data_IF_749463580105
#
_entry.id   IF_749463580105
#
_cell.length_a   1.000
_cell.length_b   1.000
_cell.length_c   1.000
_cell.angle_alpha   90.00
_cell.angle_beta   90.00
_cell.angle_gamma   90.00
#
_symmetry.space_group_name_H-M   'P 1'
#
loop_
_entity.id
_entity.type
_entity.pdbx_description
1 polymer ?
#
# COMPACT_ATOMS: atom_id res chain seq x y z
N UNK A 1 8.77 28.93 -13.65
CA UNK A 1 10.10 29.11 -14.08
C UNK A 1 10.48 26.96 -13.68
N UNK A 2 10.28 26.80 -15.42
CA UNK A 2 10.55 25.23 -15.49
C UNK A 2 11.77 25.14 -15.86
N UNK A 3 13.04 24.36 -15.09
CA UNK A 3 14.40 24.23 -15.53
C UNK A 3 14.41 22.82 -15.83
N UNK A 4 14.32 22.27 -17.20
CA UNK A 4 14.89 20.99 -17.45
C UNK A 4 16.28 20.89 -17.61
N UNK A 5 16.41 19.78 -16.21
CA UNK A 5 17.63 19.76 -16.02
C UNK A 5 18.63 18.34 -17.13
N UNK A 6 19.32 18.51 -18.50
CA UNK A 6 19.99 17.75 -19.00
C UNK A 6 21.05 17.36 -18.27
N UNK A 7 21.07 15.79 -17.64
CA UNK A 7 22.24 15.29 -17.32
C UNK A 7 22.34 14.19 -18.04
N UNK A 8 24.11 14.57 -18.18
CA UNK A 8 24.80 13.60 -19.33
C UNK A 8 25.14 12.32 -19.35
N UNK A 9 25.01 11.91 -20.38
CA UNK A 9 25.36 10.00 -20.98
C UNK A 9 26.75 9.83 -21.04
N UNK A 10 27.51 9.38 -20.02
CA UNK A 10 28.47 8.51 -19.60
C UNK A 10 28.15 7.55 -20.61
N UNK A 11 29.40 7.08 -21.77
CA UNK A 11 29.29 6.36 -22.64
C UNK A 11 30.28 5.22 -21.85
N UNK A 12 29.67 4.11 -21.95
CA UNK A 12 30.32 2.89 -21.54
C UNK A 12 30.05 1.45 -22.86
N UNK A 13 30.43 0.74 -23.75
CA UNK A 13 30.10 0.27 -25.05
C UNK A 13 29.51 -0.81 -24.47
N UNK A 14 27.48 -1.21 -24.96
CA UNK A 14 27.09 -2.07 -25.38
C UNK A 14 25.99 -2.25 -25.92
N UNK A 15 25.57 -2.88 -26.69
CA UNK A 15 24.60 -2.86 -27.86
C UNK A 15 22.73 -2.49 -26.94
N UNK A 16 22.85 -2.07 -26.19
CA UNK A 16 21.65 -1.83 -25.29
C UNK A 16 21.26 -0.41 -25.73
N UNK A 17 20.15 -0.16 -25.95
CA UNK A 17 20.02 1.32 -25.73
C UNK A 17 18.90 1.41 -24.84
N UNK A 18 19.84 1.90 -23.50
CA UNK A 18 18.93 2.13 -22.40
C UNK A 18 18.57 3.45 -22.08
N UNK A 19 17.25 4.02 -21.48
CA UNK A 19 17.15 5.24 -21.38
C UNK A 19 16.59 5.13 -19.92
N UNK A 20 17.64 5.71 -18.58
CA UNK A 20 17.64 5.96 -17.33
C UNK A 20 16.39 7.18 -17.10
N UNK A 21 15.20 6.64 -16.16
CA UNK A 21 14.15 7.19 -16.40
C UNK A 21 13.60 7.28 -14.65
N UNK A 22 13.67 7.91 -14.26
CA UNK A 22 13.10 8.56 -12.87
C UNK A 22 11.72 9.28 -12.96
N UNK A 23 10.53 8.64 -12.13
CA UNK A 23 9.83 9.30 -11.61
C UNK A 23 8.58 9.30 -13.23
N UNK A 24 7.45 9.89 -13.24
CA UNK A 24 6.39 9.51 -14.26
C UNK A 24 7.10 10.62 -15.51
N UNK A 25 6.54 9.68 -16.94
CA UNK A 25 6.88 10.02 -17.81
C UNK A 25 6.18 9.56 -18.76
N UNK A 26 6.54 10.45 -20.17
CA UNK A 26 5.90 9.72 -21.62
C UNK A 26 6.41 9.62 -22.38
N UNK A 27 7.07 8.69 -23.09
CA UNK A 27 7.68 8.25 -23.83
C UNK A 27 7.99 7.96 -25.55
N UNK A 28 8.03 8.57 -26.56
CA UNK A 28 7.61 7.99 -27.98
C UNK A 28 8.41 7.25 -28.34
N UNK A 29 8.51 5.93 -28.53
CA UNK A 29 9.08 4.88 -29.36
C UNK A 29 8.61 5.02 -31.11
N UNK A 30 9.65 5.04 -31.73
CA UNK A 30 9.89 4.64 -32.96
C UNK A 30 11.08 5.10 -33.87
N UNK A 31 11.19 5.40 -35.25
CA UNK A 31 12.55 5.65 -36.17
C UNK A 31 12.47 6.60 -36.16
N UNK A 32 11.29 7.72 -35.88
CA UNK A 32 11.02 9.40 -36.19
C UNK A 32 12.08 10.00 -35.28
N UNK A 33 12.57 11.27 -35.58
CA UNK A 33 13.09 12.39 -34.99
C UNK A 33 13.00 12.02 -33.39
N UNK A 34 11.66 12.51 -33.67
CA UNK A 34 11.03 13.25 -32.35
C UNK A 34 10.66 12.19 -31.49
N UNK A 35 11.14 10.58 -31.02
CA UNK A 35 10.86 9.41 -30.44
C UNK A 35 12.69 9.44 -29.38
N UNK A 36 12.08 9.55 -28.35
CA UNK A 36 12.88 9.81 -27.20
C UNK A 36 13.20 8.34 -27.00
N UNK A 37 12.41 7.08 -27.43
CA UNK A 37 13.41 5.91 -28.09
C UNK A 37 13.59 5.54 -29.62
N UNK A 38 14.54 5.70 -29.68
CA UNK A 38 14.87 5.41 -31.81
C UNK A 38 15.35 4.64 -31.82
N UNK A 39 14.78 3.62 -32.64
CA UNK A 39 15.02 2.35 -33.21
C UNK A 39 15.11 2.45 -34.74
N UNK A 40 15.89 1.62 -35.45
CA UNK A 40 16.50 1.52 -36.81
C UNK A 40 15.53 0.26 -37.16
N UNK A 41 15.26 0.37 -38.43
CA UNK A 41 15.10 -0.67 -39.39
C UNK A 41 15.28 -2.43 -39.03
N UNK A 42 16.88 -2.09 -38.57
CA UNK A 42 17.92 -3.28 -38.44
C UNK A 42 17.47 -3.81 -37.62
N UNK A 43 17.25 -3.02 -36.06
CA UNK A 43 17.19 -2.83 -34.60
C UNK A 43 15.65 -3.31 -34.86
N UNK A 44 14.54 -2.83 -34.95
CA UNK A 44 12.77 -3.46 -35.12
C UNK A 44 12.86 -3.35 -36.80
N UNK A 45 12.59 -4.23 -38.01
CA UNK A 45 11.90 -4.63 -38.84
C UNK A 45 10.98 -3.95 -38.83
N UNK A 46 10.19 -3.42 -40.07
CA UNK A 46 8.91 -2.82 -40.07
C UNK A 46 8.54 -1.62 -39.28
N UNK A 47 9.70 -1.08 -38.30
CA UNK A 47 9.41 0.19 -37.27
C UNK A 47 8.63 1.18 -37.67
N UNK A 48 7.90 1.60 -37.58
CA UNK A 48 6.91 2.55 -37.34
C UNK A 48 7.62 4.20 -37.00
N UNK A 49 7.86 5.17 -37.82
CA UNK A 49 8.56 6.66 -37.31
C UNK A 49 7.84 6.69 -36.00
N UNK A 50 6.59 7.08 -35.91
CA UNK A 50 5.90 6.64 -34.18
C UNK A 50 5.29 5.22 -34.08
N UNK A 51 5.81 4.36 -33.24
CA UNK A 51 5.33 3.06 -33.56
C UNK A 51 4.77 2.78 -31.83
N UNK A 52 5.05 3.38 -30.66
CA UNK A 52 4.50 2.97 -29.54
C UNK A 52 5.12 4.29 -28.60
N UNK A 53 4.13 4.67 -27.68
CA UNK A 53 4.21 5.41 -26.46
C UNK A 53 3.77 4.28 -25.65
N UNK A 54 5.01 4.98 -24.20
CA UNK A 54 5.29 4.17 -22.73
C UNK A 54 4.70 5.34 -21.91
N UNK A 55 3.99 5.29 -21.35
CA UNK A 55 3.65 6.07 -19.87
C UNK A 55 3.44 5.43 -18.98
N UNK A 56 4.32 6.31 -17.46
CA UNK A 56 4.45 5.88 -16.26
C UNK A 56 3.84 6.89 -15.13
N UNK A 57 2.81 6.55 -14.67
CA UNK A 57 1.89 7.24 -13.90
C UNK A 57 2.13 6.88 -12.56
N UNK A 58 3.01 6.95 -11.18
CA UNK A 58 3.61 6.59 -9.96
C UNK A 58 3.74 5.59 -10.52
N UNK A 59 3.47 4.57 -9.76
CA UNK A 59 4.02 2.83 -9.96
C UNK A 59 2.80 1.92 -10.37
N UNK A 60 2.10 2.83 -11.77
CA UNK A 60 1.72 1.84 -13.05
C UNK A 60 1.98 2.33 -14.40
N UNK A 61 2.39 1.65 -15.44
CA UNK A 61 3.35 1.75 -16.25
C UNK A 61 2.43 1.36 -17.86
N UNK A 62 2.01 2.16 -18.17
CA UNK A 62 1.35 1.91 -19.62
C UNK A 62 1.60 1.56 -21.17
N UNK A 63 1.05 1.31 -22.36
CA UNK A 63 1.60 0.96 -23.39
C UNK A 63 0.49 1.34 -24.38
N UNK A 64 1.12 2.53 -25.69
CA UNK A 64 -0.31 2.63 -26.15
C UNK A 64 0.61 2.23 -28.09
N UNK A 65 -0.08 1.43 -28.75
CA UNK A 65 0.24 1.25 -30.32
C UNK A 65 -0.19 2.84 -31.14
N UNK A 66 0.68 3.42 -31.54
CA UNK A 66 0.57 4.51 -32.41
C UNK A 66 -0.08 4.47 -33.77
N UNK A 67 -0.50 3.20 -34.08
CA UNK A 67 -1.22 2.71 -35.15
C UNK A 67 -0.15 1.92 -36.46
N UNK A 68 0.70 1.80 -36.03
CA UNK A 68 2.47 0.57 -36.31
C UNK A 68 1.35 -0.24 -37.44
N UNK A 69 2.35 -0.45 -38.74
CA UNK A 69 1.68 -1.89 -39.47
C UNK A 69 1.90 -3.22 -38.93
N UNK A 70 3.09 -3.12 -38.56
CA UNK A 70 3.58 -4.42 -37.87
C UNK A 70 3.08 -4.68 -36.30
N UNK A 71 2.41 -3.32 -35.50
CA UNK A 71 1.78 -3.64 -34.57
C UNK A 71 2.50 -3.72 -33.00
N UNK A 72 2.26 -3.52 -32.20
CA UNK A 72 2.45 -3.81 -30.60
C UNK A 72 1.81 -4.87 -30.32
N UNK A 73 2.73 -6.00 -29.14
CA UNK A 73 2.16 -7.25 -28.71
C UNK A 73 2.46 -6.63 -27.06
N UNK A 74 1.26 -7.33 -26.17
CA UNK A 74 1.71 -7.33 -25.03
C UNK A 74 1.70 -8.59 -24.14
N UNK A 75 2.57 -9.82 -23.73
CA UNK A 75 2.17 -11.08 -23.40
C UNK A 75 1.24 -11.91 -24.62
N UNK A 76 2.33 -11.65 -25.95
CA UNK A 76 1.62 -12.38 -27.00
C UNK A 76 0.31 -11.84 -27.77
N UNK A 77 -0.76 -11.06 -26.98
CA UNK A 77 -2.01 -10.14 -27.29
C UNK A 77 -1.09 -8.78 -28.36
N UNK A 78 -1.79 -8.91 -29.46
CA UNK A 78 -1.94 -7.23 -29.95
C UNK A 78 -2.47 -6.33 -29.12
N UNK A 79 -1.63 -5.63 -29.34
CA UNK A 79 -2.89 -4.52 -28.52
C UNK A 79 -3.71 -3.75 -29.96
N UNK A 80 -4.66 -3.25 -29.32
CA UNK A 80 -5.43 -2.45 -29.95
C UNK A 80 -5.33 -0.93 -30.58
N UNK A 81 -5.29 -0.54 -31.78
CA UNK A 81 -4.49 0.50 -31.95
C UNK A 81 -5.25 1.88 -31.28
N UNK A 82 -4.46 2.87 -30.98
CA UNK A 82 -4.37 3.89 -30.68
C UNK A 82 -5.32 4.00 -29.19
N UNK A 83 -5.29 2.72 -28.35
CA UNK A 83 -5.81 2.14 -27.11
C UNK A 83 -4.65 2.22 -26.08
N UNK A 84 -4.82 3.13 -24.38
CA UNK A 84 -3.81 2.36 -23.68
C UNK A 84 -4.29 1.09 -23.58
N UNK A 85 -2.78 0.20 -22.95
CA UNK A 85 -3.17 -0.86 -21.90
C UNK A 85 -2.11 -1.00 -21.08
N UNK A 86 -2.42 -1.13 -20.07
CA UNK A 86 -1.65 -1.66 -18.99
C UNK A 86 -0.50 -2.54 -18.51
N UNK A 87 0.49 -2.58 -18.52
CA UNK A 87 1.93 -3.61 -18.50
C UNK A 87 1.71 -3.59 -16.66
N UNK A 88 1.17 -4.69 -16.65
CA UNK A 88 1.50 -5.15 -15.15
C UNK A 88 2.25 -6.29 -14.27
N UNK A 89 2.92 -5.99 -13.80
CA UNK A 89 4.21 -6.75 -13.07
C UNK A 89 3.45 -7.96 -12.99
N UNK A 90 4.03 -8.85 -13.68
CA UNK A 90 3.95 -10.03 -13.18
C UNK A 90 4.68 -10.54 -11.56
N UNK A 91 4.01 -11.60 -10.74
CA UNK A 91 4.89 -12.05 -9.78
C UNK A 91 5.54 -12.87 -9.84
N UNK A 92 5.89 -13.82 -11.00
CA UNK A 92 6.93 -14.40 -11.78
C UNK A 92 7.14 -14.12 -13.34
N UNK A 93 8.58 -14.50 -13.16
CA UNK A 93 8.63 -14.37 -14.79
C UNK A 93 8.63 -12.73 -15.01
N UNK A 94 8.85 -12.41 -16.73
CA UNK A 94 8.86 -11.08 -17.49
C UNK A 94 7.88 -10.78 -18.36
N UNK A 95 7.12 -9.02 -18.70
CA UNK A 95 6.24 -8.86 -19.47
C UNK A 95 6.68 -9.46 -21.06
N UNK A 96 6.42 -10.38 -21.83
CA UNK A 96 6.75 -10.06 -22.84
C UNK A 96 6.10 -8.73 -23.72
N UNK A 97 6.60 -8.14 -24.04
CA UNK A 97 6.43 -6.71 -25.08
C UNK A 97 7.20 -7.26 -26.46
N UNK A 98 6.26 -6.93 -27.71
CA UNK A 98 6.83 -6.69 -29.03
C UNK A 98 6.59 -5.45 -29.84
N UNK A 99 8.00 -4.76 -30.39
CA UNK A 99 6.79 -4.25 -31.55
C UNK A 99 7.22 -5.27 -32.99
N UNK A 100 6.11 -5.24 -33.60
CA UNK A 100 6.19 -6.54 -34.72
C UNK A 100 6.37 -7.97 -33.90
N UNK A 101 7.88 -8.25 -34.44
CA UNK A 101 8.28 -9.67 -34.11
C UNK A 101 9.05 -9.66 -33.31
N UNK A 102 9.84 -8.09 -32.88
CA UNK A 102 10.76 -7.90 -31.98
C UNK A 102 10.58 -8.05 -30.50
N UNK A 103 11.05 -8.77 -30.20
CA UNK A 103 10.87 -8.68 -28.28
C UNK A 103 11.73 -7.03 -27.95
N UNK A 104 11.04 -5.96 -26.89
CA UNK A 104 11.37 -5.58 -25.85
C UNK A 104 11.46 -5.48 -24.76
N UNK A 105 13.02 -5.99 -24.03
CA UNK A 105 13.27 -5.42 -22.65
C UNK A 105 12.96 -4.32 -22.07
N UNK A 106 12.09 -4.70 -20.50
CA UNK A 106 11.69 -4.02 -20.28
C UNK A 106 12.49 -4.11 -18.60
N UNK A 107 13.25 -2.92 -18.35
CA UNK A 107 13.41 -3.42 -16.66
C UNK A 107 12.74 -3.14 -15.29
N UNK A 108 12.67 -4.14 -14.41
CA UNK A 108 11.93 -4.41 -13.12
C UNK A 108 11.45 -3.17 -12.63
N UNK A 109 12.95 -2.19 -12.76
CA UNK A 109 13.24 -0.72 -11.98
C UNK A 109 11.70 -0.01 -12.44
N UNK A 110 11.63 0.29 -14.45
CA UNK A 110 10.50 0.66 -14.83
C UNK A 110 9.34 0.83 -14.09
N UNK A 111 8.87 0.06 -13.36
CA UNK A 111 7.15 -0.64 -12.87
C UNK A 111 7.51 0.10 -11.58
N UNK A 112 8.60 0.73 -10.84
CA UNK A 112 8.86 1.59 -9.85
C UNK A 112 9.39 3.21 -9.97
N UNK A 113 7.98 3.76 -10.06
CA UNK A 113 8.21 5.09 -10.65
C UNK A 113 8.80 5.53 -9.10
N UNK A 114 8.59 5.38 -8.31
CA UNK A 114 8.56 6.27 -6.86
C UNK A 114 9.52 5.05 -5.71
N UNK A 115 10.54 6.07 -4.96
CA UNK A 115 10.43 5.69 -3.83
C UNK A 115 9.88 4.94 -2.86
N UNK A 116 9.97 4.03 -2.10
CA UNK A 116 9.08 3.06 -1.08
C UNK A 116 9.32 4.16 0.09
N UNK A 117 7.96 3.98 0.90
CA UNK A 117 8.07 4.59 2.44
C UNK A 117 7.59 3.80 3.58
N UNK A 118 8.77 4.11 4.16
CA UNK A 118 8.52 3.06 5.50
C UNK A 118 8.01 4.72 6.86
N UNK A 119 7.55 4.01 7.73
CA UNK A 119 7.05 4.55 8.83
C UNK A 119 7.47 4.34 9.82
N UNK A 120 7.81 5.09 10.93
CA UNK A 120 8.72 5.00 12.63
C UNK A 120 7.75 5.91 13.55
N UNK A 121 8.05 5.40 14.79
CA UNK A 121 7.38 6.22 15.82
C UNK A 121 8.83 6.46 16.90
N UNK A 122 8.67 7.30 17.52
CA UNK A 122 9.41 7.13 18.75
C UNK A 122 8.56 6.53 20.02
N UNK A 123 8.96 6.84 21.36
CA UNK A 123 8.08 6.38 22.18
C UNK A 123 6.81 7.13 22.30
N UNK A 124 5.74 7.03 21.52
CA UNK A 124 4.62 8.49 21.43
C UNK A 124 3.53 8.16 22.57
N UNK A 125 3.57 9.14 23.59
CA UNK A 125 2.43 9.52 24.21
C UNK A 125 1.39 10.25 24.27
N UNK A 126 0.10 9.72 24.40
CA UNK A 126 -0.89 10.93 24.14
C UNK A 126 -1.93 10.78 25.11
N UNK A 127 -2.75 11.91 25.66
CA UNK A 127 -3.46 12.20 26.70
C UNK A 127 -4.89 12.58 26.45
N UNK A 128 -5.77 12.29 26.82
CA UNK A 128 -7.18 13.10 27.02
C UNK A 128 -7.67 13.10 27.89
N UNK A 129 -7.70 14.56 28.32
CA UNK A 129 -8.53 15.08 29.44
C UNK A 129 -7.59 13.88 30.99
N UNK A 130 -6.24 14.25 30.84
CA UNK A 130 -5.77 13.41 31.95
C UNK A 130 -5.34 12.09 32.14
N UNK A 131 -6.10 11.38 31.10
CA UNK A 131 -6.38 9.84 31.00
C UNK A 131 -5.07 9.49 30.19
N UNK A 132 -4.00 8.36 30.07
CA UNK A 132 -3.57 7.92 29.36
C UNK A 132 -3.64 7.15 28.15
N UNK A 133 -3.88 7.34 27.11
CA UNK A 133 -4.50 6.50 26.24
C UNK A 133 -3.26 5.63 24.98
N UNK A 134 -2.16 6.46 25.23
CA UNK A 134 -0.82 5.81 24.46
C UNK A 134 0.40 5.86 25.20
N UNK A 135 0.57 5.03 25.77
CA UNK A 135 1.62 5.50 26.48
C UNK A 135 3.19 4.52 26.04
N UNK A 136 3.80 4.66 25.84
CA UNK A 136 5.14 4.78 25.22
C UNK A 136 5.25 3.84 23.77
N UNK A 137 4.15 4.25 22.63
CA UNK A 137 4.29 3.07 21.96
C UNK A 137 5.31 3.72 20.91
N UNK A 138 6.52 2.20 20.46
CA UNK A 138 7.02 2.28 19.39
C UNK A 138 6.43 1.78 18.08
N UNK A 139 6.79 1.60 17.11
CA UNK A 139 6.44 1.10 15.87
C UNK A 139 7.33 1.30 14.86
N UNK A 140 7.04 0.05 14.12
CA UNK A 140 8.28 0.26 12.54
C UNK A 140 7.77 -0.67 12.10
N UNK A 141 6.97 0.42 10.77
CA UNK A 141 6.86 -0.30 9.45
C UNK A 141 7.61 0.05 8.37
N UNK A 142 8.29 -0.99 7.42
CA UNK A 142 9.47 -0.99 6.73
C UNK A 142 8.37 -1.17 5.10
N UNK A 143 8.76 -0.96 3.92
CA UNK A 143 8.04 -1.01 2.94
C UNK A 143 7.97 -2.39 2.44
N UNK A 144 7.20 -2.92 2.00
CA UNK A 144 6.91 -4.40 1.61
C UNK A 144 6.63 -5.03 3.17
N UNK A 145 6.26 -4.62 4.24
CA UNK A 145 5.64 -5.51 5.38
C UNK A 145 4.20 -4.90 5.94
N UNK A 146 3.54 -6.32 6.57
CA UNK A 146 2.42 -5.60 6.66
C UNK A 146 2.76 -6.16 8.39
N UNK A 147 1.85 -5.03 8.99
CA UNK A 147 1.99 -5.11 10.76
C UNK A 147 0.33 -5.08 11.49
N UNK A 148 0.41 -5.83 12.88
CA UNK A 148 -1.41 -5.83 12.75
C UNK A 148 -0.72 -5.34 14.28
N UNK A 149 -2.22 -4.08 14.21
CA UNK A 149 -2.54 -3.64 15.88
C UNK A 149 -3.41 -4.86 16.44
N UNK A 150 -3.21 -5.16 17.46
CA UNK A 150 -4.13 -5.67 18.45
C UNK A 150 -3.91 -5.38 19.93
N UNK A 151 -4.79 -5.79 20.74
CA UNK A 151 -5.28 -5.33 22.08
C UNK A 151 -6.79 -5.45 22.62
N UNK A 152 -7.03 -5.40 23.80
CA UNK A 152 -8.73 -5.47 23.99
C UNK A 152 -9.19 -4.15 23.24
N UNK A 153 -10.76 -4.56 23.56
CA UNK A 153 -11.76 -2.71 22.56
C UNK A 153 -11.39 -1.83 24.00
N UNK A 154 -11.04 -0.93 23.34
CA UNK A 154 -10.95 0.60 24.10
C UNK A 154 -9.25 0.76 24.43
N UNK A 155 -8.43 0.13 24.35
CA UNK A 155 -6.90 0.38 24.41
C UNK A 155 -6.13 1.07 23.59
N UNK A 156 -7.29 2.25 22.78
CA UNK A 156 -6.14 2.93 22.18
C UNK A 156 -5.79 2.53 20.67
N UNK A 157 -6.09 1.35 20.50
CA UNK A 157 -5.47 1.47 18.81
C UNK A 157 -5.89 2.14 17.55
N UNK A 158 -7.11 2.33 17.26
CA UNK A 158 -7.84 3.24 16.86
C UNK A 158 -6.76 4.55 17.27
N UNK A 159 -6.88 5.02 18.22
CA UNK A 159 -6.20 6.76 18.26
C UNK A 159 -4.33 6.09 18.06
N UNK A 160 -4.04 5.44 18.22
CA UNK A 160 -2.25 4.85 17.86
C UNK A 160 -2.46 5.11 16.12
N UNK A 161 -3.69 4.26 15.45
CA UNK A 161 -3.64 5.12 14.06
C UNK A 161 -3.79 6.37 13.46
N UNK A 162 -4.48 7.23 14.27
CA UNK A 162 -4.96 8.51 14.10
C UNK A 162 -3.02 9.11 14.45
N UNK A 163 -2.64 9.12 15.20
CA UNK A 163 -1.37 9.34 15.72
C UNK A 163 -0.68 9.61 14.55
N UNK A 164 -0.23 8.20 13.81
CA UNK A 164 0.59 7.52 13.29
C UNK A 164 0.30 8.30 11.68
N UNK A 165 -1.18 8.39 11.20
CA UNK A 165 -1.62 9.15 10.34
C UNK A 165 -1.98 10.46 10.12
N UNK A 166 -0.99 11.02 11.50
CA UNK A 166 -1.43 12.36 11.40
C UNK A 166 -2.18 13.58 11.84
N UNK A 167 -3.21 12.56 11.89
CA UNK A 167 -4.54 13.55 12.59
C UNK A 167 -4.97 14.10 13.96
N UNK A 168 -3.96 13.63 14.69
CA UNK A 168 -4.07 14.03 16.36
C UNK A 168 -2.59 13.74 16.39
N UNK A 169 -1.89 15.06 16.77
CA UNK A 169 -0.93 15.27 17.30
C UNK A 169 -0.16 14.16 18.51
N UNK A 170 0.58 13.94 18.57
CA UNK A 170 1.01 12.99 20.18
C UNK A 170 1.85 14.12 21.19
N UNK A 171 1.25 14.07 22.52
CA UNK A 171 1.62 14.92 23.89
C UNK A 171 3.27 14.76 23.68
N UNK A 172 3.71 13.82 23.35
CA UNK A 172 5.29 13.65 23.69
C UNK A 172 5.23 12.64 22.51
N UNK A 173 6.93 12.67 22.10
CA UNK A 173 7.01 11.70 20.57
C UNK A 173 7.01 11.76 19.55
N UNK A 174 7.10 11.50 18.58
CA UNK A 174 7.17 11.75 16.90
C UNK A 174 7.18 10.66 15.94
N UNK A 175 6.42 10.90 15.30
CA UNK A 175 6.16 10.01 13.79
C UNK A 175 6.66 10.49 12.79
N UNK A 176 7.81 9.34 12.12
CA UNK A 176 8.79 9.68 10.88
C UNK A 176 8.14 8.86 9.58
N UNK A 177 8.33 9.58 8.83
CA UNK A 177 8.55 9.00 7.68
C UNK A 177 10.03 9.15 6.71
N UNK A 178 10.56 7.79 6.68
CA UNK A 178 11.90 7.48 5.86
C UNK A 178 11.60 7.22 4.43
N UNK A 179 12.45 7.76 3.08
CA UNK A 179 11.64 7.76 2.34
C UNK A 179 13.10 8.20 1.36
N UNK A 180 13.49 7.49 0.76
CA UNK A 180 15.20 7.50 0.20
C UNK A 180 16.16 7.62 1.34
N UNK A 181 16.60 8.75 1.16
CA UNK A 181 17.63 9.48 2.21
C UNK A 181 16.76 10.45 3.30
N UNK A 182 15.72 10.80 3.08
CA UNK A 182 14.97 11.83 3.88
C UNK A 182 14.50 11.23 5.29
N UNK A 183 14.23 12.10 6.02
CA UNK A 183 13.26 11.19 7.28
C UNK A 183 12.49 12.85 7.15
N UNK A 184 11.27 12.57 7.41
CA UNK A 184 10.12 13.81 7.42
C UNK A 184 9.09 13.35 9.00
N UNK A 185 9.20 14.38 9.82
CA UNK A 185 8.25 14.39 10.94
C UNK A 185 6.86 14.59 10.54
N UNK A 186 6.10 13.78 10.54
CA UNK A 186 4.21 13.59 9.80
C UNK A 186 3.60 15.10 10.60
N UNK A 187 3.42 15.17 11.78
CA UNK A 187 3.31 16.49 12.49
C UNK A 187 3.72 17.55 12.19
N UNK A 188 4.53 17.73 11.76
CA UNK A 188 6.02 19.01 11.37
C UNK A 188 5.27 19.56 9.93
N UNK A 189 5.54 18.52 9.08
CA UNK A 189 5.65 18.11 7.61
C UNK A 189 4.52 17.66 6.81
N UNK A 190 3.28 17.52 7.36
CA UNK A 190 2.19 16.65 6.85
C UNK A 190 1.87 17.37 6.00
N UNK A 191 1.90 18.01 5.13
CA UNK A 191 1.38 18.73 3.37
C UNK A 191 2.68 17.43 2.47
N UNK A 192 3.96 17.44 3.14
CA UNK A 192 4.47 16.20 2.21
C UNK A 192 4.09 14.78 2.58
N UNK A 193 3.75 14.57 3.51
CA UNK A 193 3.67 12.86 3.89
C UNK A 193 2.01 13.23 3.71
N UNK A 194 1.44 13.41 3.42
CA UNK A 194 -0.14 13.36 3.36
C UNK A 194 -0.42 12.41 1.75
N UNK A 195 0.40 12.95 0.61
CA UNK A 195 0.56 12.32 -0.53
C UNK A 195 0.74 10.96 -0.85
N UNK A 196 1.59 10.50 0.20
CA UNK A 196 1.99 8.74 0.46
C UNK A 196 1.37 7.80 1.32
N UNK A 197 0.07 8.72 2.27
CA UNK A 197 -0.57 7.99 3.37
C UNK A 197 -2.08 7.83 2.59
N UNK A 198 -2.27 6.39 2.65
CA UNK A 198 -3.64 5.91 2.39
C UNK A 198 -4.23 5.93 3.84
N UNK A 199 -5.46 6.00 4.53
CA UNK A 199 -6.17 5.55 5.86
C UNK A 199 -7.51 5.37 5.61
N UNK A 200 -7.37 4.17 5.51
CA UNK A 200 -8.98 3.80 5.41
C UNK A 200 -9.86 3.79 7.18
N UNK A 201 -10.15 4.66 7.11
CA UNK A 201 -10.73 4.54 8.49
C UNK A 201 -12.05 3.36 9.03
N UNK A 202 -12.66 3.21 9.98
CA UNK A 202 -13.60 2.07 10.44
C UNK A 202 -14.58 2.16 9.67
N UNK A 203 -15.47 3.62 10.05
CA UNK A 203 -16.60 3.90 9.25
C UNK A 203 -16.63 4.17 7.77
N UNK A 204 -17.26 4.11 7.12
CA UNK A 204 -17.75 4.06 5.81
C UNK A 204 -17.45 5.98 5.50
N UNK A 205 -16.71 6.58 4.80
CA UNK A 205 -16.32 7.45 4.44
C UNK A 205 -16.94 7.75 2.89
N UNK A 206 -17.75 7.13 2.34
CA UNK A 206 -17.95 7.26 0.46
C UNK A 206 -19.08 7.74 0.79
N UNK A 207 -19.59 8.78 -0.53
CA UNK A 207 -20.67 9.67 -1.01
C UNK A 207 -21.45 8.02 -0.91
N UNK A 208 -22.80 7.99 -0.42
CA UNK A 208 -23.36 7.10 -0.69
C UNK A 208 -24.61 7.11 -2.13
N UNK A 209 -24.76 8.02 -2.48
CA UNK A 209 -25.32 8.40 -3.88
C UNK A 209 -24.68 8.03 -5.17
N UNK A 210 -23.49 8.22 -5.13
CA UNK A 210 -22.48 8.04 -6.61
C UNK A 210 -22.34 6.34 -6.41
N UNK A 211 -22.29 6.25 -7.79
CA UNK A 211 -21.70 4.55 -8.37
C UNK A 211 -20.09 4.56 -7.69
N UNK A 212 -19.46 3.33 -7.92
CA UNK A 212 -18.52 2.96 -7.73
C UNK A 212 -18.02 3.58 -8.59
N UNK A 213 -17.98 3.29 -9.83
CA UNK A 213 -17.23 4.33 -11.12
C UNK A 213 -16.85 5.46 -11.05
N UNK A 214 -18.15 6.59 -10.30
CA UNK A 214 -18.17 7.90 -10.27
C UNK A 214 -17.32 8.13 -9.47
N UNK A 215 -17.17 7.22 -8.06
CA UNK A 215 -16.53 7.68 -7.05
C UNK A 215 -14.85 7.33 -7.07
N UNK A 216 -14.47 6.51 -7.55
CA UNK A 216 -13.37 6.43 -8.50
C UNK A 216 -12.80 7.32 -9.28
N UNK A 217 -13.62 7.69 -10.29
CA UNK A 217 -12.72 8.20 -11.36
C UNK A 217 -13.05 9.90 -10.64
N UNK A 218 -13.87 10.42 -9.90
CA UNK A 218 -13.38 11.49 -8.99
C UNK A 218 -12.20 11.37 -8.01
N UNK A 219 -12.15 10.49 -7.70
CA UNK A 219 -10.87 10.41 -6.64
C UNK A 219 -9.50 10.52 -7.55
N UNK A 220 -9.49 9.86 -8.68
CA UNK A 220 -8.32 9.94 -9.92
C UNK A 220 -8.00 11.18 -10.74
N UNK A 221 -9.38 11.79 -11.14
CA UNK A 221 -9.09 13.11 -11.40
C UNK A 221 -9.09 14.62 -10.43
N UNK A 222 -9.07 14.26 -9.42
CA UNK A 222 -8.69 15.11 -8.15
C UNK A 222 -6.99 14.98 -8.44
N UNK A 223 -6.73 13.56 -7.95
CA UNK A 223 -5.56 13.06 -7.78
C UNK A 223 -4.43 13.47 -8.89
N UNK A 224 -5.00 13.43 -10.20
CA UNK A 224 -4.01 13.04 -11.36
C UNK A 224 -4.55 13.90 -12.26
N UNK A 225 -4.11 14.81 -12.37
CA UNK A 225 -4.82 16.16 -13.29
C UNK A 225 -3.91 16.21 -14.32
N UNK A 226 -4.87 15.73 -15.69
CA UNK A 226 -4.46 15.61 -16.91
C UNK A 226 -4.77 14.26 -17.51
N UNK A 227 -4.62 13.30 -16.25
CA UNK A 227 -5.05 11.78 -16.99
C UNK A 227 -5.71 11.73 -17.87
N UNK A 228 -5.63 10.83 -18.52
CA UNK A 228 -6.26 10.54 -20.09
C UNK A 228 -7.67 9.76 -19.12
N UNK A 229 -8.89 9.90 -19.98
CA UNK A 229 -10.21 9.37 -19.53
C UNK A 229 -10.05 7.76 -19.74
N UNK A 230 -9.72 7.12 -20.58
CA UNK A 230 -8.78 5.73 -21.38
C UNK A 230 -8.17 4.88 -19.86
N UNK A 231 -7.14 5.78 -19.58
CA UNK A 231 -6.30 5.36 -18.56
C UNK A 231 -6.99 5.36 -17.27
N UNK A 232 -7.58 6.43 -16.93
CA UNK A 232 -8.56 6.15 -15.63
C UNK A 232 -9.70 5.40 -15.66
N UNK A 233 -10.09 4.60 -16.46
CA UNK A 233 -10.75 3.31 -16.73
C UNK A 233 -10.44 2.17 -16.47
N UNK A 234 -9.09 2.22 -16.89
CA UNK A 234 -7.98 0.76 -16.66
C UNK A 234 -7.89 1.06 -15.43
N UNK A 235 -7.01 2.19 -15.18
CA UNK A 235 -7.44 2.06 -13.75
C UNK A 235 -8.45 1.52 -12.28
N UNK A 236 -9.30 2.18 -12.81
CA UNK A 236 -10.46 1.42 -12.18
C UNK A 236 -10.86 0.28 -12.07
N UNK A 237 -10.94 -0.35 -13.45
CA UNK A 237 -11.11 -1.39 -14.09
C UNK A 237 -10.04 -2.86 -13.07
N UNK A 238 -8.70 -2.15 -13.02
CA UNK A 238 -7.87 -3.28 -12.72
C UNK A 238 -7.36 -3.37 -11.57
N UNK A 239 -7.75 -1.99 -10.56
CA UNK A 239 -7.77 -2.33 -9.21
C UNK A 239 -9.34 -2.96 -8.35
N UNK A 240 -10.52 -2.78 -9.33
CA UNK A 240 -11.91 -3.34 -9.01
C UNK A 240 -11.41 -4.97 -8.90
N UNK A 241 -10.74 -5.62 -10.12
CA UNK A 241 -10.77 -7.04 -10.62
C UNK A 241 -9.33 -7.53 -9.79
N UNK A 242 -8.30 -6.90 -9.37
CA UNK A 242 -7.44 -7.20 -7.97
C UNK A 242 -8.57 -7.18 -6.97
N UNK A 243 -9.55 -6.47 -6.67
CA UNK A 243 -10.01 -6.71 -5.21
C UNK A 243 -11.22 -8.18 -5.29
N UNK A 244 -10.99 -8.80 -6.15
CA UNK A 244 -11.84 -9.96 -6.34
C UNK A 244 -12.66 -9.70 -7.13
N UNK A 245 -12.88 -8.95 -7.68
CA UNK A 245 -14.37 -8.60 -8.72
C UNK A 245 -14.03 -9.14 -10.36
N UNK A 246 -14.44 -10.33 -10.60
CA UNK A 246 -14.39 -11.25 -12.10
C UNK A 246 -15.17 -9.94 -13.04
N UNK A 247 -14.80 -10.28 -14.05
CA UNK A 247 -15.45 -9.64 -15.36
C UNK A 247 -17.03 -9.40 -15.43
N UNK A 248 -17.59 -10.99 -15.01
CA UNK A 248 -19.12 -10.89 -14.71
C UNK A 248 -19.40 -10.00 -13.94
N UNK A 249 -19.06 -10.12 -12.64
CA UNK A 249 -19.70 -8.91 -11.64
C UNK A 249 -18.86 -7.41 -11.99
N UNK A 250 -17.95 -7.20 -11.93
CA UNK A 250 -17.33 -6.09 -12.40
C UNK A 250 -18.11 -5.08 -12.65
N UNK A 251 -18.69 -5.49 -13.90
CA UNK A 251 -19.70 -4.37 -14.60
C UNK A 251 -20.95 -4.00 -13.34
N UNK A 252 -21.26 -4.63 -12.72
CA UNK A 252 -22.13 -4.70 -11.74
C UNK A 252 -22.13 -3.74 -11.28
N UNK A 253 -20.73 -4.14 -10.14
CA UNK A 253 -20.16 -3.66 -9.04
C UNK A 253 -19.81 -2.18 -9.10
N UNK A 254 -19.06 -2.02 -10.21
CA UNK A 254 -18.79 -0.31 -10.83
C UNK A 254 -20.31 0.30 -11.06
N UNK A 255 -21.22 -0.30 -11.45
CA UNK A 255 -22.52 0.71 -12.28
C UNK A 255 -23.31 0.74 -10.88
N UNK A 256 -22.74 0.14 -9.94
CA UNK A 256 -24.19 -0.11 -8.54
C UNK A 256 -23.55 1.49 -7.80
N UNK A 257 -24.49 1.74 -6.93
CA UNK A 257 -24.41 3.14 -6.11
C UNK A 257 -23.83 2.21 -4.56
N UNK A 258 -22.99 3.04 -4.01
CA UNK A 258 -22.60 3.13 -3.00
C UNK A 258 -23.23 2.53 -1.82
N UNK A 259 -24.43 3.30 -1.81
CA UNK A 259 -25.60 2.87 -0.81
C UNK A 259 -24.60 3.64 0.84
N UNK A 260 -25.76 3.71 1.90
CA UNK A 260 -25.40 3.61 3.21
C UNK A 260 -26.93 2.77 4.03
N UNK A 261 -26.67 2.25 4.87
CA UNK A 261 -27.62 1.45 6.00
C UNK A 261 -28.32 2.88 6.69
N UNK A 262 -27.30 4.10 7.15
CA UNK A 262 -27.92 4.77 7.70
C UNK A 262 -28.86 6.07 7.35
N UNK A 263 -28.58 6.03 6.23
CA UNK A 263 -28.80 7.39 5.02
C UNK A 263 -30.34 6.31 4.21
N UNK A 264 -30.52 5.01 4.63
CA UNK A 264 -31.50 4.29 3.92
C UNK A 264 -31.14 4.28 2.63
N UNK A 265 -30.01 4.25 1.99
CA UNK A 265 -29.28 4.09 0.56
C UNK A 265 -29.42 2.69 0.16
N UNK A 266 -30.04 2.26 -0.27
CA UNK A 266 -30.08 0.40 -1.02
C UNK A 266 -29.01 0.87 -1.67
N UNK A 267 -28.25 -0.06 -1.90
CA UNK A 267 -26.55 -0.04 -2.52
C UNK A 267 -26.21 -1.49 -2.68
N UNK A 268 -24.37 -1.45 -2.50
CA UNK A 268 -23.36 -2.25 -2.20
C UNK A 268 -23.82 -3.06 -1.01
N UNK A 269 -23.88 -4.63 -0.91
CA UNK A 269 -23.72 -5.46 -0.08
C UNK A 269 -22.52 -4.97 1.31
N UNK A 270 -22.64 -4.83 2.44
CA UNK A 270 -21.19 -4.61 3.42
C UNK A 270 -19.80 -4.85 3.12
N UNK A 271 -19.52 -6.55 2.37
CA UNK A 271 -18.77 -6.59 2.22
C UNK A 271 -18.17 -5.95 0.84
N UNK A 272 -19.43 -5.51 0.06
CA UNK A 272 -19.01 -5.11 -1.91
C UNK A 272 -18.25 -3.55 -1.21
N UNK A 273 -18.77 -3.13 0.00
CA UNK A 273 -18.96 -1.72 0.25
C UNK A 273 -17.57 -1.46 0.96
N UNK A 274 -17.04 -2.50 1.41
CA UNK A 274 -15.50 -2.71 2.45
C UNK A 274 -14.07 -2.45 1.25
N UNK A 275 -14.71 -3.64 0.27
CA UNK A 275 -13.75 -3.06 -0.85
C UNK A 275 -13.56 -2.59 -1.52
N UNK A 276 -14.74 -1.35 -1.43
CA UNK A 276 -15.09 -0.54 -2.64
C UNK A 276 -14.33 0.82 -1.73
N UNK A 277 -14.19 0.87 -0.50
CA UNK A 277 -13.54 2.00 0.30
C UNK A 277 -12.28 1.61 0.06
N UNK A 278 -11.76 0.44 0.38
CA UNK A 278 -10.18 0.24 -0.24
C UNK A 278 -9.60 0.47 -1.65
N UNK A 279 -10.85 -0.11 -2.22
CA UNK A 279 -10.33 0.16 -3.51
C UNK A 279 -10.54 1.92 -4.01
N UNK A 280 -10.89 2.65 -3.59
CA UNK A 280 -10.77 4.28 -3.26
C UNK A 280 -9.64 4.76 -2.67
N UNK A 281 -9.29 4.11 -1.66
CA UNK A 281 -7.43 3.95 -0.71
C UNK A 281 -6.63 3.71 -1.99
N UNK A 282 -6.85 2.30 -2.66
CA UNK A 282 -5.86 1.52 -3.37
C UNK A 282 -5.48 2.76 -4.60
N UNK A 283 -6.52 3.28 -5.40
CA UNK A 283 -6.53 3.57 -6.46
C UNK A 283 -5.71 4.59 -6.56
N UNK A 284 -5.45 5.93 -5.57
CA UNK A 284 -4.49 6.93 -5.29
C UNK A 284 -2.86 6.48 -5.36
N UNK A 285 -2.81 5.09 -5.36
CA UNK A 285 -1.34 4.36 -4.87
C UNK A 285 -0.61 4.87 -3.70
N UNK A 286 -1.29 4.97 -2.61
CA UNK A 286 -0.47 5.30 -1.25
C UNK A 286 0.89 4.12 -1.49
N UNK A 287 2.10 5.30 -0.30
CA UNK A 287 3.46 4.30 -0.34
C UNK A 287 3.48 3.71 1.38
N UNK A 288 2.41 4.31 2.19
CA UNK A 288 2.04 3.45 3.71
C UNK A 288 0.44 3.69 3.27
N UNK A 289 0.18 2.06 3.74
CA UNK A 289 -1.52 2.53 4.36
C UNK A 289 -1.88 1.91 5.46
N UNK A 290 -2.78 2.82 5.99
CA UNK A 290 -2.99 2.59 7.33
C UNK A 290 -4.66 2.50 7.75
N UNK A 291 -5.18 0.94 8.18
CA UNK A 291 -6.93 0.24 7.76
C UNK A 291 -7.33 0.43 9.45
N UNK A 292 -8.08 0.88 9.79
CA UNK A 292 -8.84 0.74 10.98
C UNK A 292 -9.97 -0.48 10.63
N UNK A 293 -9.26 -1.25 11.56
CA UNK A 293 -10.18 -2.61 11.36
C UNK A 293 -10.92 -3.05 9.94
N UNK A 294 -10.20 -3.30 9.23
CA UNK A 294 -11.00 -3.24 7.91
C UNK A 294 -11.26 -4.81 7.52
N UNK A 295 -11.33 -5.64 8.25
CA UNK A 295 -12.21 -7.36 8.43
C UNK A 295 -13.39 -6.85 9.02
N UNK A 296 -13.71 -5.84 9.74
CA UNK A 296 -14.92 -5.53 10.92
C UNK A 296 -16.42 -6.14 10.08
N UNK A 297 -17.23 -6.21 10.73
CA UNK A 297 -18.94 -6.92 10.04
C UNK A 297 -18.33 -7.50 8.94
N UNK A 298 -17.46 -8.48 9.02
CA UNK A 298 -17.68 -9.31 7.49
C UNK A 298 -17.58 -10.56 7.98
N UNK A 299 -18.06 -11.55 6.83
CA UNK A 299 -17.86 -12.57 7.29
C UNK A 299 -16.31 -13.32 7.40
N UNK A 300 -15.89 -14.56 7.91
CA UNK A 300 -14.83 -15.29 8.10
C UNK A 300 -13.90 -15.45 6.72
N UNK A 301 -14.58 -15.68 5.56
CA UNK A 301 -14.18 -15.94 4.04
C UNK A 301 -13.99 -14.92 3.49
N UNK A 302 -14.64 -13.77 3.93
CA UNK A 302 -14.36 -11.86 3.11
C UNK A 302 -13.17 -11.38 4.09
N UNK A 303 -13.36 -11.73 5.06
CA UNK A 303 -11.75 -11.35 6.31
C UNK A 303 -10.56 -11.77 5.58
N UNK A 304 -10.76 -12.69 5.11
CA UNK A 304 -9.14 -13.86 4.69
C UNK A 304 -8.53 -13.46 3.37
N UNK A 305 -10.19 -13.05 2.28
CA UNK A 305 -10.13 -12.57 1.17
C UNK A 305 -9.29 -10.98 1.26
N UNK A 306 -10.13 -10.06 2.33
CA UNK A 306 -9.21 -8.79 2.24
C UNK A 306 -7.79 -9.09 2.63
N UNK A 307 -7.45 -9.63 3.91
CA UNK A 307 -6.25 -10.07 3.98
C UNK A 307 -5.22 -10.46 2.71
N UNK A 308 -5.39 -11.45 2.41
CA UNK A 308 -4.79 -12.13 1.11
C UNK A 308 -4.80 -10.80 0.02
N UNK A 309 -5.42 -9.97 -0.02
CA UNK A 309 -4.92 -9.37 -1.25
C UNK A 309 -4.31 -7.86 -0.18
N UNK A 310 -4.52 -7.49 0.60
CA UNK A 310 -3.77 -6.61 1.13
C UNK A 310 -1.87 -6.95 1.59
N UNK A 311 -1.93 -8.39 1.83
CA UNK A 311 -0.78 -9.22 1.85
C UNK A 311 -0.21 -8.95 0.31
N UNK A 312 -1.23 -9.39 -0.53
CA UNK A 312 -0.65 -9.56 -1.80
C UNK A 312 0.19 -7.85 -2.53
N UNK A 313 -1.12 -7.20 -2.51
CA UNK A 313 -0.24 -5.79 -2.44
C UNK A 313 0.72 -4.79 -2.04
N UNK A 314 0.79 -5.68 -0.57
CA UNK A 314 1.72 -5.10 0.40
C UNK A 314 3.47 -5.78 0.04
N UNK A 315 3.15 -6.75 -0.83
CA UNK A 315 4.23 -7.52 -1.41
C UNK A 315 4.71 -7.21 -2.96
N UNK A 316 3.77 -6.91 -3.62
CA UNK A 316 4.15 -6.74 -4.65
C UNK A 316 4.85 -5.23 -5.36
N UNK A 317 3.72 -4.27 -4.44
CA UNK A 317 3.92 -2.77 -4.28
C UNK A 317 5.16 -1.93 -3.83
N UNK A 318 5.16 -2.80 -2.78
CA UNK A 318 6.29 -3.15 -1.48
C UNK A 318 5.69 -1.75 -0.99
N UNK A 319 4.15 -1.80 -0.48
CA UNK A 319 3.14 -0.49 0.15
C UNK A 319 3.97 -1.14 1.93
N UNK A 320 4.17 -0.34 2.28
CA UNK A 320 4.17 -0.28 3.82
C UNK A 320 2.67 -0.05 4.72
N UNK A 321 1.87 -1.91 4.96
CA UNK A 321 1.13 -1.84 5.40
C UNK A 321 0.79 -1.72 7.23
N UNK A 322 -0.17 -0.87 7.71
CA UNK A 322 -0.46 -0.92 9.36
C UNK A 322 -1.94 -1.24 9.54
N UNK A 323 -2.03 -2.39 9.86
CA UNK A 323 -3.68 -2.60 10.47
C UNK A 323 -3.88 -2.61 11.27
N UNK A 324 -5.21 -2.05 12.08
CA UNK A 324 -5.68 -2.63 13.30
C UNK A 324 -6.48 -3.72 13.43
N UNK A 325 -6.08 -4.76 13.85
CA UNK A 325 -7.13 -6.28 13.70
C UNK A 325 -7.87 -6.90 14.73
N UNK A 326 -9.01 -7.21 15.50
CA UNK A 326 -9.90 -7.48 16.29
C UNK A 326 -10.14 -9.22 16.39
N UNK A 327 -9.66 -9.60 17.10
CA UNK A 327 -9.76 -11.19 17.06
C UNK A 327 -9.52 -12.02 15.58
N UNK A 328 -8.74 -12.01 14.77
CA UNK A 328 -8.40 -12.95 13.79
C UNK A 328 -8.33 -14.26 13.77
N UNK A 329 -8.33 -15.07 12.77
CA UNK A 329 -8.55 -16.38 12.54
C UNK A 329 -7.12 -16.24 12.42
N UNK A 330 -6.69 -17.93 13.17
CA UNK A 330 -5.79 -18.23 12.62
C UNK A 330 -4.69 -17.73 11.48
N UNK A 331 -5.16 -18.38 10.32
CA UNK A 331 -4.50 -18.30 9.01
C UNK A 331 -4.38 -16.45 8.47
N UNK A 332 -5.65 -16.25 9.22
CA UNK A 332 -5.23 -14.42 9.20
C UNK A 332 -4.26 -13.95 9.97
N UNK A 333 -3.76 -13.90 10.83
CA UNK A 333 -2.66 -13.68 12.28
C UNK A 333 -1.44 -13.78 11.50
N UNK A 334 -1.61 -15.57 10.94
CA UNK A 334 -0.03 -15.60 10.08
C UNK A 334 0.31 -14.98 8.71
N UNK A 335 -0.17 -14.28 8.38
CA UNK A 335 -0.20 -13.17 7.20
C UNK A 335 0.79 -12.08 7.49
N UNK A 336 0.29 -11.55 8.66
CA UNK A 336 1.07 -10.08 9.12
C UNK A 336 2.77 -11.06 9.32
N UNK A 337 3.43 -9.70 9.19
CA UNK A 337 5.10 -9.82 9.31
C UNK A 337 5.28 -9.31 10.83
N UNK A 338 4.46 -8.47 11.27
CA UNK A 338 4.65 -8.17 12.79
C UNK A 338 3.66 -7.86 13.81
N UNK A 339 3.63 -8.05 14.85
CA UNK A 339 2.33 -7.70 15.59
C UNK A 339 2.98 -6.37 16.85
N UNK A 340 2.49 -5.53 17.33
CA UNK A 340 1.94 -4.80 17.84
C UNK A 340 0.85 -4.80 18.99
N UNK A 341 1.24 -5.07 19.97
CA UNK A 341 0.20 -6.05 20.77
C UNK A 341 0.08 -4.99 22.23
N UNK A 342 -1.27 -4.02 22.68
CA UNK A 342 -1.62 -3.28 23.56
C UNK A 342 -2.30 -3.76 24.52
N UNK A 343 -2.23 -3.82 25.88
CA UNK A 343 -2.55 -3.34 27.04
C UNK A 343 -3.68 -2.61 27.39
N UNK A 344 -4.90 -2.96 28.14
CA UNK A 344 -6.02 -2.08 28.67
C UNK A 344 -5.16 -0.55 29.06
N UNK A 345 -4.01 -0.85 29.51
CA UNK A 345 -3.28 0.69 30.22
C UNK A 345 -3.09 1.76 28.69
N UNK A 346 -3.04 1.18 27.49
CA UNK A 346 -2.62 2.00 26.18
C UNK A 346 -0.89 1.64 26.79
N UNK A 347 0.11 0.66 26.60
CA UNK A 347 0.79 0.18 27.12
C UNK A 347 1.49 -0.71 25.61
N UNK A 348 2.47 -1.06 24.74
CA UNK A 348 2.81 -2.32 24.31
C UNK A 348 2.91 -3.02 24.79
N UNK A 349 2.39 -4.04 25.25
CA UNK A 349 3.10 -5.49 25.75
C UNK A 349 3.55 -6.29 25.12
N UNK A 350 3.88 -6.38 23.52
CA UNK A 350 4.58 -6.91 22.66
C UNK A 350 4.84 -5.94 21.08
N UNK A 351 5.81 -5.78 20.86
CA UNK A 351 6.11 -5.74 19.41
C UNK A 351 7.24 -6.72 19.02
N UNK A 352 6.97 -6.75 17.35
CA UNK A 352 8.06 -7.71 17.01
C UNK A 352 7.56 -8.94 15.80
N UNK A 353 7.84 -9.75 15.56
CA UNK A 353 7.22 -11.06 15.11
C UNK A 353 6.37 -11.81 14.85
N UNK A 354 5.04 -11.87 14.33
CA UNK A 354 3.98 -12.54 15.10
C UNK A 354 4.04 -14.29 14.57
N UNK A 355 5.44 -14.48 14.48
CA UNK A 355 5.77 -16.01 14.38
C UNK A 355 6.46 -15.94 16.13
N UNK A 356 6.98 -15.12 16.63
CA UNK A 356 7.86 -15.46 18.23
C UNK A 356 6.77 -14.80 19.18
N UNK A 357 5.31 -14.09 18.65
CA UNK A 357 4.47 -13.54 19.71
C UNK A 357 4.44 -14.50 20.78
N UNK A 358 3.70 -15.70 20.38
CA UNK A 358 3.37 -16.52 21.62
C UNK A 358 4.42 -17.22 22.36
N UNK A 359 5.71 -17.52 21.71
CA UNK A 359 6.92 -17.99 22.21
C UNK A 359 7.16 -17.12 23.43
N UNK A 360 7.53 -16.10 23.14
CA UNK A 360 7.33 -14.57 24.39
C UNK A 360 6.24 -14.68 25.42
N UNK A 361 5.24 -14.75 24.54
CA UNK A 361 4.26 -15.03 26.12
C UNK A 361 4.29 -16.28 26.93
N UNK A 362 4.55 -17.08 26.14
CA UNK A 362 4.66 -18.72 27.10
C UNK A 362 5.81 -18.74 27.97
N UNK A 363 6.79 -18.21 27.82
CA UNK A 363 8.16 -17.39 28.76
C UNK A 363 7.75 -16.98 29.69
N UNK A 364 6.62 -15.63 29.79
CA UNK A 364 6.13 -14.92 30.55
C UNK A 364 5.59 -15.77 31.45
N UNK A 365 4.60 -16.26 31.05
CA UNK A 365 3.15 -16.56 31.97
C UNK A 365 3.43 -18.28 32.06
N UNK A 366 3.92 -18.83 31.60
CA UNK A 366 3.99 -20.56 31.61
C UNK A 366 2.67 -20.94 31.11
N UNK A 367 2.53 -20.45 30.37
CA UNK A 367 1.20 -21.35 29.59
C UNK A 367 1.33 -21.20 27.98
N UNK A 368 1.31 -22.44 27.51
CA UNK A 368 1.56 -22.90 26.46
C UNK A 368 -0.08 -22.22 25.78
N UNK A 369 0.28 -21.58 24.58
CA UNK A 369 -0.86 -21.79 23.47
C UNK A 369 -1.04 -22.92 22.99
N UNK A 370 -0.12 -23.87 22.85
CA UNK A 370 -1.46 -25.28 22.28
C UNK A 370 -1.75 -24.89 20.83
N UNK A 371 -2.54 -26.25 20.74
CA UNK A 371 -3.24 -25.83 19.30
C UNK A 371 -4.33 -24.61 18.64
N UNK A 372 -3.83 -23.87 19.92
CA UNK A 372 -5.40 -22.53 20.23
C UNK A 372 -4.79 -21.04 18.94
N UNK A 373 -5.95 -20.72 18.52
CA UNK A 373 -5.63 -19.67 17.62
C UNK A 373 -4.47 -18.64 18.55
N UNK A 374 -3.64 -18.34 17.71
CA UNK A 374 -2.60 -17.57 18.21
C UNK A 374 -3.14 -15.97 18.67
N UNK A 375 -3.54 -15.58 18.03
CA UNK A 375 -4.25 -13.82 18.47
C UNK A 375 -5.66 -14.06 19.52
N UNK A 376 -5.85 -15.26 19.62
CA UNK A 376 -6.97 -15.54 20.87
C UNK A 376 -6.28 -15.76 22.12
N UNK A 377 -4.94 -15.98 22.08
CA UNK A 377 -3.99 -16.93 23.44
C UNK A 377 -4.16 -15.90 23.75
N UNK A 378 -2.99 -15.10 23.08
CA UNK A 378 -2.40 -13.33 23.42
C UNK A 378 -3.54 -12.19 24.02
N UNK A 379 -4.32 -12.51 23.11
CA UNK A 379 -5.64 -11.52 23.95
C UNK A 379 -6.20 -11.84 25.50
N UNK A 380 -6.58 -13.34 25.22
CA UNK A 380 -6.85 -14.02 26.64
C UNK A 380 -5.53 -13.92 28.19
N UNK A 381 -4.47 -13.73 27.56
CA UNK A 381 -3.25 -13.06 28.56
C UNK A 381 -3.72 -12.16 28.72
N UNK A 382 -3.78 -11.23 27.77
CA UNK A 382 -4.38 -9.59 28.30
C UNK A 382 -4.88 -9.04 28.99
N UNK A 383 -6.07 -10.30 29.26
CA UNK A 383 -7.39 -9.94 30.12
C UNK A 383 -7.21 -10.34 31.13
N UNK A 384 -6.25 -11.12 31.34
CA UNK A 384 -5.87 -11.41 32.37
C UNK A 384 -5.21 -10.72 33.61
N UNK A 385 -5.58 -10.18 34.95
CA UNK A 385 -4.97 -9.33 35.09
C UNK A 385 -3.82 -9.67 36.41
N UNK A 386 -3.35 -11.06 36.69
CA UNK A 386 -2.81 -12.19 36.76
C UNK A 386 -1.57 -11.90 36.25
N UNK A 387 -1.62 -11.93 34.89
CA UNK A 387 -0.30 -12.16 33.74
C UNK A 387 -0.10 -10.77 33.08
N UNK A 388 -1.56 -9.61 33.82
CA UNK A 388 -1.31 -7.99 32.82
C UNK A 388 0.41 -7.52 33.95
N UNK A 389 0.27 -7.96 35.57
CA UNK A 389 0.93 -7.42 36.51
C UNK A 389 2.71 -8.05 35.96
N UNK A 390 2.40 -9.54 35.52
CA UNK A 390 3.74 -10.31 35.33
C UNK A 390 4.40 -9.70 34.31
N UNK A 391 3.56 -9.30 33.15
CA UNK A 391 3.98 -8.65 32.03
C UNK A 391 4.94 -7.30 32.31
N UNK A 392 4.47 -6.17 33.36
CA UNK A 392 4.98 -5.34 33.53
C UNK A 392 5.92 -5.13 34.39
N UNK A 393 5.97 -6.51 35.09
CA UNK A 393 7.40 -6.40 35.86
C UNK A 393 8.61 -6.84 35.17
N UNK A 394 8.37 -7.86 34.40
CA UNK A 394 8.97 -8.77 33.20
C UNK A 394 9.32 -6.96 32.01
N UNK A 395 8.79 -6.86 31.65
CA UNK A 395 9.27 -5.58 30.56
C UNK A 395 10.14 -4.50 31.73
N UNK A 396 9.90 -4.34 32.74
CA UNK A 396 10.69 -3.29 33.63
C UNK A 396 12.02 -3.79 34.05
N UNK A 397 12.51 -5.06 34.13
CA UNK A 397 13.48 -6.06 34.46
C UNK A 397 14.19 -6.06 33.03
N UNK A 398 13.76 -5.80 31.88
CA UNK A 398 14.34 -6.44 30.69
C UNK A 398 14.29 -5.30 29.75
N UNK A 399 13.66 -4.06 30.30
CA UNK A 399 14.55 -2.27 29.97
C UNK A 399 15.87 -2.53 29.21
N UNK A 400 15.61 -2.18 27.98
CA UNK A 400 17.28 -2.59 27.51
C UNK A 400 17.98 -1.35 28.32
N UNK A 401 19.02 -1.28 28.03
CA UNK A 401 19.52 0.07 27.73
C UNK A 401 19.36 0.75 26.62
N UNK A 402 18.09 1.29 26.57
CA UNK A 402 17.99 1.94 25.21
C UNK A 402 18.31 3.19 25.06
N UNK A 403 19.62 3.76 25.68
CA UNK A 403 20.65 4.44 25.34
C UNK A 403 21.51 3.35 24.34
N UNK A 404 21.69 3.87 23.24
CA UNK A 404 21.95 3.56 22.01
C UNK A 404 21.10 2.91 20.87
N UNK A 405 19.83 3.34 20.51
CA UNK A 405 19.40 4.22 18.83
C UNK A 405 20.07 5.45 19.26
N UNK A 406 21.13 6.08 18.51
CA UNK A 406 21.76 7.16 18.08
C UNK A 406 20.65 7.80 16.89
N UNK A 407 19.80 8.48 17.15
CA UNK A 407 18.95 9.27 16.25
C UNK A 407 20.32 9.38 14.82
N UNK A 408 19.92 8.56 13.99
CA UNK A 408 20.60 8.60 12.38
C UNK A 408 20.70 10.49 12.63
N UNK A 409 22.51 10.23 12.98
CA UNK A 409 22.48 11.93 12.52
C UNK A 409 22.25 13.05 11.78
N UNK A 410 21.36 13.76 12.08
CA UNK A 410 21.17 14.89 11.11
C UNK A 410 22.62 15.03 10.37
N UNK A 411 22.99 14.90 9.34
CA UNK A 411 23.96 15.50 8.29
C UNK A 411 23.86 16.38 7.05
#
# INVERSE_FOLDING_TARGET
NFGFSHKKITNMIKSDKSVGVSGDFEILIGSGRACGIRLTTIEVPEIARKHAIFKRIGDRLFIQDLGSKSGTFLDGKRLPKKMWEEIVQKATGHNEIKLGQTPIGIDAQLFRGRPRAGIETTALYYKVSGKMICNGAYLRAKPGTMTAIMGPAGCGKSTLLDLVNGYRAPTSGQVLVTRDQDIINVHQDYGKVREWLGYLPQDDMMIPELTVSQSLNYCLRLQFIGLAASIRQIMIRKTCYNLGFDENRLNKFLNTVIGSSESGIRGLSGGERKRANLAHELIAMPLILLLDEPTSGLSSVDADKIVRLLQSVTQLDELTTIATIHQPSRDTYERFDNLLLMDHGGRVAYYGSTKEATAYFEQVTSIACENRNPAEYLLEILDNPYYNQKMTQFSEQRQPRLSMITPLSVR
#
